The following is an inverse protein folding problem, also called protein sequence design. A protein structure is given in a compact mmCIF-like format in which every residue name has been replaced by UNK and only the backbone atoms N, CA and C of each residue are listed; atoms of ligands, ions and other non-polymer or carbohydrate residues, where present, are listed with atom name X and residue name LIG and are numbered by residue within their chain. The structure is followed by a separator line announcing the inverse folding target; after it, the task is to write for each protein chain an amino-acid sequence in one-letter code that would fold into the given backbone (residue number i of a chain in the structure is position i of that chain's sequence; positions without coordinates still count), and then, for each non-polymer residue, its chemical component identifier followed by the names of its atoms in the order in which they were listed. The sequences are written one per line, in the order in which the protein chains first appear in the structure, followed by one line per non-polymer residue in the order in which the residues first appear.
data_IF_880291672178
#
_entry.id   IF_880291672178
#
_cell.length_a   1.000
_cell.length_b   1.000
_cell.length_c   1.000
_cell.angle_alpha   90.00
_cell.angle_beta   90.00
_cell.angle_gamma   90.00
#
_symmetry.space_group_name_H-M   'P 1'
#
loop_
_entity.id
_entity.type
_entity.pdbx_description
1 polymer ?
#
# COMPACT_ATOMS: atom_id res chain seq x y z
N UNK A 1 3.63 1.49 12.36
CA UNK A 1 3.74 2.59 11.53
C UNK A 1 3.02 3.34 12.37
N UNK A 2 3.27 4.81 13.09
CA UNK A 2 2.60 5.88 13.89
C UNK A 2 2.01 6.54 12.80
N UNK A 3 1.00 6.59 12.59
CA UNK A 3 0.28 8.33 11.96
C UNK A 3 0.45 9.06 12.77
N UNK A 4 0.63 9.39 13.61
CA UNK A 4 0.44 10.18 14.71
C UNK A 4 1.76 10.72 14.58
N UNK A 5 2.59 10.32 14.50
CA UNK A 5 4.46 10.32 14.51
C UNK A 5 4.75 11.05 12.96
N UNK A 6 5.34 12.64 12.98
CA UNK A 6 5.29 13.16 11.71
C UNK A 6 6.15 12.55 10.87
N UNK A 7 7.27 11.82 11.60
CA UNK A 7 8.35 11.08 10.20
C UNK A 7 7.79 9.99 9.38
N UNK A 8 6.77 9.33 10.15
CA UNK A 8 6.51 7.94 10.10
C UNK A 8 5.05 8.49 9.13
N UNK A 9 4.16 9.91 9.26
CA UNK A 9 2.83 10.11 8.77
C UNK A 9 3.57 10.85 7.14
N UNK A 10 4.70 11.66 7.30
CA UNK A 10 5.14 11.66 5.42
C UNK A 10 5.97 10.57 4.94
N UNK A 11 6.30 9.21 5.81
CA UNK A 11 6.61 8.25 4.71
C UNK A 11 5.26 7.12 4.28
N UNK A 12 4.37 7.45 5.49
CA UNK A 12 2.61 6.50 4.92
C UNK A 12 1.84 7.48 4.07
N UNK A 13 2.42 8.55 3.97
CA UNK A 13 1.43 9.62 3.00
C UNK A 13 2.07 9.01 1.54
N UNK A 14 3.78 9.04 1.70
CA UNK A 14 4.12 9.09 0.29
C UNK A 14 3.73 7.24 -0.29
N UNK A 15 4.02 6.69 0.50
CA UNK A 15 3.66 5.26 0.01
C UNK A 15 1.68 5.01 -0.30
N UNK A 16 0.98 5.51 0.24
CA UNK A 16 -0.25 5.12 0.02
C UNK A 16 -0.43 6.27 -1.25
N UNK A 17 0.58 7.76 -1.60
CA UNK A 17 0.25 7.97 -2.74
C UNK A 17 0.77 7.30 -4.08
N UNK A 18 2.25 6.29 -3.97
CA UNK A 18 2.59 5.47 -4.85
C UNK A 18 1.20 4.85 -4.95
N UNK A 19 0.96 3.98 -4.05
CA UNK A 19 -0.29 3.05 -4.23
C UNK A 19 -1.61 3.57 -4.89
N UNK A 20 -1.99 4.80 -4.96
CA UNK A 20 -2.84 5.45 -5.41
C UNK A 20 -2.70 5.57 -7.19
N UNK A 21 -0.97 5.75 -7.53
CA UNK A 21 -0.72 6.18 -8.71
C UNK A 21 -0.38 4.93 -9.30
N UNK A 22 -0.34 3.94 -8.61
CA UNK A 22 -0.59 2.14 -9.27
C UNK A 22 -1.53 1.84 -9.40
N UNK A 23 -2.62 2.29 -8.75
CA UNK A 23 -3.67 2.00 -9.34
C UNK A 23 -4.17 2.90 -10.17
N UNK A 24 -3.95 3.67 -10.59
CA UNK A 24 -4.50 4.83 -11.41
C UNK A 24 -4.12 4.72 -12.67
N UNK A 25 -3.12 3.34 -13.39
CA UNK A 25 -2.46 2.84 -14.22
C UNK A 25 -3.73 1.79 -14.97
N UNK A 26 -4.32 2.94 -15.91
CA UNK A 26 -5.01 2.14 -16.96
C UNK A 26 -5.13 1.09 -17.92
N UNK A 27 -5.39 -0.05 -17.53
CA UNK A 27 -5.16 -1.51 -18.40
C UNK A 27 -4.98 -2.58 -17.66
N UNK A 28 -5.02 -3.73 -18.44
CA UNK A 28 -4.39 -4.88 -18.14
C UNK A 28 -2.81 -5.19 -17.95
N UNK A 29 -2.06 -3.82 -18.26
CA UNK A 29 -0.86 -4.03 -17.88
C UNK A 29 -0.29 -2.75 -17.24
N UNK A 30 0.39 -2.24 -16.59
CA UNK A 30 1.10 -1.33 -15.81
C UNK A 30 1.31 -0.54 -16.95
N UNK A 31 1.07 0.98 -17.12
CA UNK A 31 1.24 2.22 -17.98
C UNK A 31 2.72 2.91 -17.48
N UNK A 32 2.90 2.51 -16.27
CA UNK A 32 4.46 3.05 -16.23
C UNK A 32 4.99 1.82 -15.02
N UNK A 33 5.45 0.99 -15.51
CA UNK A 33 6.39 -0.20 -15.10
C UNK A 33 7.48 0.33 -14.26
N UNK A 34 7.70 -0.35 -13.44
CA UNK A 34 8.90 0.19 -12.49
C UNK A 34 10.34 -0.16 -13.02
N UNK A 35 11.72 0.44 -13.20
CA UNK A 35 12.92 -0.54 -13.29
C UNK A 35 13.36 -1.22 -11.91
N UNK A 36 14.04 -1.87 -12.39
CA UNK A 36 15.00 -2.74 -11.18
C UNK A 36 15.16 -1.79 -10.08
N UNK A 37 15.92 -1.00 -10.39
CA UNK A 37 16.59 0.19 -9.13
C UNK A 37 15.22 0.67 -8.67
N UNK A 38 14.07 1.15 -9.15
CA UNK A 38 13.59 1.88 -8.18
C UNK A 38 12.56 0.79 -7.70
N UNK A 39 12.38 -0.78 -7.91
CA UNK A 39 11.49 -1.69 -7.01
C UNK A 39 12.47 -2.12 -5.74
N UNK A 40 14.07 -2.25 -6.12
CA UNK A 40 14.57 -2.04 -4.95
C UNK A 40 14.45 -1.38 -4.29
N UNK A 41 14.75 -0.30 -4.57
CA UNK A 41 14.50 1.16 -3.84
C UNK A 41 13.38 1.12 -2.77
N UNK A 42 12.32 0.95 -3.41
CA UNK A 42 11.10 0.78 -2.95
C UNK A 42 10.84 -0.66 -1.98
N UNK A 43 11.29 -1.72 -1.97
CA UNK A 43 10.94 -2.59 -0.92
C UNK A 43 11.69 -2.20 0.00
N UNK A 44 13.74 -2.30 -0.37
CA UNK A 44 14.30 -1.57 1.11
C UNK A 44 14.00 -0.42 1.92
N UNK A 45 12.86 0.78 1.26
CA UNK A 45 12.44 1.84 1.83
C UNK A 45 11.46 1.41 2.99
N UNK A 46 10.66 0.57 2.07
CA UNK A 46 9.70 -0.25 2.96
C UNK A 46 10.21 -1.14 3.96
N UNK A 47 10.63 -1.89 3.77
CA UNK A 47 11.57 -2.47 5.07
C UNK A 47 12.71 -2.02 6.12
N UNK A 48 13.12 -0.85 5.72
CA UNK A 48 13.64 0.04 6.65
C UNK A 48 12.52 0.55 7.81
N UNK A 49 11.26 1.14 7.25
CA UNK A 49 10.47 1.36 7.89
C UNK A 49 9.83 0.24 8.75
N UNK A 50 9.91 -1.23 8.51
CA UNK A 50 9.50 -1.99 9.53
C UNK A 50 9.66 -2.51 10.44
N UNK A 51 11.40 -2.51 9.75
CA UNK A 51 12.86 -2.48 11.17
C UNK A 51 12.18 -1.30 12.18
N UNK A 52 11.89 -0.64 12.22
CA UNK A 52 11.74 0.41 12.91
C UNK A 52 10.33 0.41 14.06
N UNK A 53 9.30 -0.17 13.02
CA UNK A 53 8.42 -0.64 13.80
C UNK A 53 8.62 -2.28 14.89
N UNK A 54 9.88 -2.78 14.83
CA UNK A 54 10.05 -4.02 15.09
C UNK A 54 10.68 -3.15 16.98
N UNK A 55 11.40 -2.62 16.65
CA UNK A 55 11.97 -1.57 17.57
C UNK A 55 11.03 -1.10 18.68
N UNK A 56 9.86 -0.71 18.24
CA UNK A 56 8.70 0.21 18.61
C UNK A 56 7.96 -0.86 19.39
N UNK A 57 7.36 -2.11 18.47
CA UNK A 57 6.89 -2.97 18.76
C UNK A 57 7.54 -3.37 20.71
N UNK A 58 9.24 -3.60 20.14
CA UNK A 58 10.12 -4.38 21.35
C UNK A 58 9.84 -3.65 22.91
N UNK A 59 9.80 -1.80 22.70
CA UNK A 59 9.37 -1.14 23.57
C UNK A 59 8.09 -1.01 24.25
N UNK A 60 7.43 -1.17 23.55
CA UNK A 60 5.98 -1.44 24.05
C UNK A 60 5.35 -2.71 24.32
N UNK A 61 5.86 -3.80 24.36
CA UNK A 61 6.03 -4.88 24.79
C UNK A 61 6.72 -5.39 26.21
N UNK A 62 7.66 -4.43 26.68
CA UNK A 62 8.63 -3.97 27.44
C UNK A 62 7.82 -3.12 28.79
N UNK A 63 6.95 -2.22 27.84
CA UNK A 63 6.24 -1.48 28.77
C UNK A 63 4.89 -1.83 29.37
N UNK A 64 4.34 -2.82 28.64
CA UNK A 64 3.22 -3.77 29.08
C UNK A 64 3.55 -4.81 30.00
N UNK A 65 4.36 -5.56 29.35
CA UNK A 65 4.57 -6.90 30.27
C UNK A 65 6.02 -7.30 31.18
N UNK A 66 7.02 -5.64 31.09
CA UNK A 66 7.74 -5.47 32.18
C UNK A 66 8.90 -6.59 31.67
N UNK A 67 8.61 -7.68 30.61
CA UNK A 67 9.73 -8.72 30.23
C UNK A 67 10.31 -7.71 29.16
N UNK A 68 11.66 -7.86 28.75
CA UNK A 68 12.63 -7.46 27.17
C UNK A 68 12.10 -8.69 26.05
N UNK A 69 11.63 -8.13 25.30
CA UNK A 69 11.22 -8.87 23.88
C UNK A 69 12.85 -9.33 23.67
N UNK A 70 12.50 -10.86 23.55
CA UNK A 70 13.70 -11.55 23.35
C UNK A 70 13.49 -12.91 22.02
N UNK A 71 14.19 -13.47 21.84
CA UNK A 71 14.19 -14.52 20.49
C UNK A 71 12.98 -15.52 21.30
N UNK A 72 12.80 -15.63 22.54
CA UNK A 72 12.54 -16.76 23.20
C UNK A 72 10.89 -16.53 23.58
N UNK A 73 10.72 -14.89 23.14
CA UNK A 73 9.12 -14.97 23.67
C UNK A 73 8.79 -13.83 22.57
N UNK A 74 9.27 -13.61 21.25
CA UNK A 74 9.25 -12.34 20.52
C UNK A 74 7.89 -13.14 19.81
N UNK A 75 7.27 -14.05 19.82
CA UNK A 75 6.28 -14.30 19.26
C UNK A 75 5.22 -14.81 20.03
N UNK A 76 5.10 -14.03 21.40
CA UNK A 76 4.49 -13.32 22.20
C UNK A 76 3.08 -12.12 21.67
N UNK A 77 4.10 -11.66 20.81
CA UNK A 77 3.55 -9.92 20.16
C UNK A 77 3.32 -10.49 18.73
N UNK A 78 1.71 -10.14 18.88
CA UNK A 78 1.30 -10.31 17.43
C UNK A 78 1.57 -9.31 16.36
N UNK A 79 1.96 -7.83 16.69
CA UNK A 79 2.38 -7.10 16.18
C UNK A 79 3.92 -7.62 15.78
N UNK A 80 4.66 -8.08 16.58
CA UNK A 80 6.21 -8.39 15.94
C UNK A 80 6.21 -9.76 15.11
N UNK A 81 5.14 -10.64 14.99
CA UNK A 81 4.81 -11.89 14.32
C UNK A 81 4.11 -10.83 12.71
N UNK A 82 3.52 -10.25 12.50
CA UNK A 82 3.31 -9.83 11.58
C UNK A 82 4.37 -8.50 10.82
N UNK A 83 5.19 -8.15 12.07
CA UNK A 83 5.65 -7.33 11.13
C UNK A 83 7.20 -7.91 10.44
N UNK A 84 7.41 -9.52 10.96
CA UNK A 84 7.93 -10.14 10.78
C UNK A 84 8.49 -11.20 9.55
N UNK A 85 7.20 -11.12 9.73
CA UNK A 85 6.16 -12.03 8.26
C UNK A 85 6.92 -11.14 7.15
N UNK A 86 6.35 -9.72 7.12
CA UNK A 86 6.17 -8.70 5.97
C UNK A 86 7.98 -8.24 5.99
N UNK A 87 8.50 -8.45 6.75
CA UNK A 87 9.93 -8.25 6.30
C UNK A 87 10.49 -9.25 5.97
N UNK A 88 10.39 -10.44 6.13
CA UNK A 88 10.43 -12.01 5.78
C UNK A 88 10.54 -11.96 4.09
N UNK A 89 9.23 -11.46 3.86
CA UNK A 89 8.46 -11.45 2.45
C UNK A 89 9.42 -10.29 1.89
N UNK A 90 9.52 -9.33 2.06
CA UNK A 90 10.34 -8.17 1.41
C UNK A 90 11.44 -8.82 0.95
N UNK A 91 12.66 -9.36 1.96
CA UNK A 91 14.30 -10.13 2.00
C UNK A 91 14.11 -10.89 1.16
N UNK A 92 13.21 -11.63 0.58
CA UNK A 92 13.09 -12.80 -0.58
C UNK A 92 12.83 -12.32 -1.64
N UNK A 93 11.81 -11.39 -1.68
CA UNK A 93 11.48 -10.55 -3.13
C UNK A 93 13.15 -9.22 -3.37
N UNK A 94 13.45 -8.91 -2.74
CA UNK A 94 14.80 -8.57 -2.69
C UNK A 94 15.90 -9.26 -3.93
N UNK A 95 16.23 -10.62 -2.39
CA UNK A 95 17.28 -11.43 -3.39
C UNK A 95 16.46 -12.38 -4.38
N UNK A 96 15.49 -12.23 -5.11
CA UNK A 96 14.83 -12.83 -6.14
C UNK A 96 15.22 -11.45 -7.04
N UNK A 97 15.02 -10.60 -6.73
CA UNK A 97 15.34 -9.16 -7.71
C UNK A 97 16.73 -9.24 -7.98
N UNK A 98 17.85 -9.44 -7.01
CA UNK A 98 19.44 -9.11 -7.12
C UNK A 98 19.67 -10.84 -7.97
N UNK A 99 19.22 -11.67 -7.77
CA UNK A 99 19.56 -13.17 -8.11
C UNK A 99 19.13 -13.26 -10.05
N UNK A 100 18.27 -12.33 -10.25
CA UNK A 100 18.30 -13.12 -11.85
C UNK A 100 18.52 -11.59 -12.95
N UNK A 101 18.17 -11.88 -14.29
CA UNK A 101 17.57 -10.70 -15.20
C UNK A 101 16.51 -10.96 -15.11
N UNK A 102 15.50 -9.72 -15.43
CA UNK A 102 14.49 -9.44 -14.60
C UNK A 102 13.52 -9.53 -15.99
N UNK A 103 13.10 -10.14 -16.46
CA UNK A 103 11.36 -10.26 -17.69
C UNK A 103 10.93 -8.51 -17.21
N UNK A 104 10.05 -8.18 -18.35
CA UNK A 104 8.65 -7.10 -18.03
C UNK A 104 7.70 -7.76 -17.09
N UNK A 105 8.03 -8.96 -17.79
CA UNK A 105 6.49 -10.06 -16.36
C UNK A 105 7.37 -10.00 -14.86
N UNK A 106 8.29 -10.12 -15.22
CA UNK A 106 8.55 -10.40 -13.59
C UNK A 106 8.71 -8.51 -12.90
N UNK A 107 8.92 -7.77 -13.39
CA UNK A 107 9.10 -6.68 -13.11
C UNK A 107 7.42 -6.10 -12.90
N UNK A 108 6.57 -6.40 -13.38
CA UNK A 108 5.29 -6.20 -13.23
C UNK A 108 4.91 -7.33 -12.04
N UNK A 109 5.12 -8.41 -12.02
CA UNK A 109 4.71 -9.29 -10.92
C UNK A 109 5.52 -8.45 -9.43
N UNK A 110 7.03 -7.91 -9.61
CA UNK A 110 6.93 -7.56 -8.60
C UNK A 110 6.71 -5.67 -8.20
N UNK A 111 6.00 -4.93 -9.07
CA UNK A 111 5.35 -3.93 -8.63
C UNK A 111 3.85 -4.40 -8.51
N UNK A 112 3.16 -5.15 -8.53
CA UNK A 112 2.26 -5.77 -8.11
C UNK A 112 2.20 -6.41 -6.75
N UNK A 113 3.15 -6.82 -6.31
CA UNK A 113 3.81 -7.56 -5.01
C UNK A 113 3.94 -6.33 -4.16
N UNK A 114 4.90 -5.13 -4.98
CA UNK A 114 4.79 -3.77 -3.69
C UNK A 114 3.71 -3.46 -3.44
N UNK A 115 2.69 -3.08 -4.26
CA UNK A 115 1.53 -2.65 -4.57
C UNK A 115 0.38 -3.26 -3.25
N UNK A 116 0.71 -4.49 -3.14
CA UNK A 116 0.13 -5.60 -2.13
C UNK A 116 0.53 -5.26 -0.86
N UNK A 117 1.81 -5.12 -0.38
CA UNK A 117 2.57 -4.96 0.60
C UNK A 117 2.19 -3.36 0.88
N UNK A 118 1.97 -2.63 0.11
CA UNK A 118 1.35 -1.28 0.94
C UNK A 118 0.30 -1.41 1.55
N UNK A 119 -0.88 -2.12 0.72
CA UNK A 119 -1.92 -2.35 0.90
C UNK A 119 -2.63 -3.06 2.40
N UNK A 120 -1.65 -4.20 2.12
CA UNK A 120 -1.97 -4.96 3.90
C UNK A 120 -1.23 -4.56 4.62
N UNK A 121 -0.03 -3.77 4.52
CA UNK A 121 0.86 -3.12 5.74
C UNK A 121 0.23 -1.86 6.11
N UNK A 122 -0.42 -1.18 5.38
CA UNK A 122 -1.15 0.20 6.14
C UNK A 122 -2.48 -0.07 6.40
N UNK A 123 -3.47 -1.44 6.01
CA UNK A 123 -4.13 -1.69 6.93
C UNK A 123 -4.16 -1.90 8.29
N UNK A 124 -2.95 -2.53 8.15
CA UNK A 124 -2.80 -3.56 9.44
C UNK A 124 -2.69 -2.20 10.45
N UNK A 125 -1.47 -1.21 10.06
CA UNK A 125 -0.99 0.11 11.03
C UNK A 125 -2.02 0.59 11.61
N UNK A 126 -2.76 1.48 10.67
CA UNK A 126 -4.40 2.31 9.98
C UNK A 126 -5.61 1.45 10.01
N UNK A 127 -6.32 0.48 11.06
CA UNK A 127 -7.23 -0.20 10.31
C UNK A 127 -8.35 0.52 9.62
N UNK A 128 -8.48 2.31 10.15
CA UNK A 128 -9.87 3.02 9.54
C UNK A 128 -9.32 3.60 8.34
N UNK A 129 -8.08 2.92 7.46
CA UNK A 129 -7.64 3.41 6.16
C UNK A 129 -8.65 2.47 4.96
N UNK A 130 -8.95 3.32 4.20
CA UNK A 130 -9.84 2.92 3.21
C UNK A 130 -9.38 1.66 1.97
N UNK A 131 -8.10 1.62 2.34
CA UNK A 131 -7.35 0.65 1.24
C UNK A 131 -7.74 -0.62 0.36
N UNK A 132 -9.01 -0.97 1.29
CA UNK A 132 -9.35 -2.28 1.19
C UNK A 132 -10.51 -1.94 0.15
N UNK A 133 -11.45 -1.02 0.50
CA UNK A 133 -12.10 -0.46 -0.37
C UNK A 133 -11.60 0.32 -1.77
N UNK A 134 -10.76 0.52 -2.18
CA UNK A 134 -10.21 1.37 -3.28
C UNK A 134 -9.46 0.27 -4.29
N UNK A 135 -10.48 -0.13 -5.03
CA UNK A 135 -9.79 -1.40 -6.08
C UNK A 135 -9.77 -1.14 -7.20
N UNK A 136 -9.22 -0.19 -8.02
CA UNK A 136 -9.44 0.31 -9.16
C UNK A 136 -8.56 -0.22 -10.73
N UNK A 137 -7.80 -1.22 -10.37
CA UNK A 137 -6.76 -1.85 -11.51
C UNK A 137 -8.26 -2.16 -12.41
N UNK A 138 -8.45 -2.69 -12.33
CA UNK A 138 -9.76 -3.52 -12.95
C UNK A 138 -10.76 -2.66 -13.66
N UNK A 139 -11.64 -1.64 -12.63
CA UNK A 139 -13.16 -1.24 -12.83
C UNK A 139 -13.12 0.43 -12.64
N UNK A 140 -12.19 1.53 -12.69
CA UNK A 140 -12.58 2.79 -12.91
C UNK A 140 -13.41 3.20 -13.91
N UNK A 141 -14.66 3.72 -13.52
CA UNK A 141 -15.67 4.86 -14.27
C UNK A 141 -14.79 5.96 -14.58
N UNK A 142 -14.98 6.79 -15.95
CA UNK A 142 -13.72 7.27 -16.46
C UNK A 142 -14.24 8.70 -15.71
N UNK A 143 -15.15 9.16 -15.05
CA UNK A 143 -15.63 10.24 -14.48
C UNK A 143 -15.51 9.73 -12.87
N UNK A 144 -15.18 8.99 -11.86
CA UNK A 144 -14.98 8.54 -10.95
C UNK A 144 -13.26 9.38 -10.33
N UNK A 145 -13.55 10.36 -9.32
CA UNK A 145 -12.52 11.07 -8.77
C UNK A 145 -11.88 9.85 -8.03
N UNK A 146 -10.64 10.18 -8.33
CA UNK A 146 -9.12 9.88 -7.61
C UNK A 146 -9.14 10.33 -6.43
N UNK A 147 -9.09 9.61 -5.37
CA UNK A 147 -8.86 10.09 -3.42
C UNK A 147 -7.27 10.37 -3.72
N UNK A 148 -7.29 11.38 -2.28
CA UNK A 148 -6.34 11.70 -1.69
C UNK A 148 -5.59 10.78 -1.13
N UNK A 149 -4.25 10.83 -1.04
CA UNK A 149 -3.64 9.58 0.38
C UNK A 149 -4.54 9.96 1.62
N UNK A 150 -5.02 11.34 2.32
CA UNK A 150 -5.10 11.19 3.10
C UNK A 150 -6.66 11.11 3.59
N UNK A 151 -7.72 11.73 2.41
CA UNK A 151 -8.98 10.59 2.42
C UNK A 151 -9.04 8.83 2.54
N UNK A 152 -7.77 8.53 2.05
CA UNK A 152 -7.93 7.15 2.05
C UNK A 152 -7.45 6.88 3.66
N UNK A 153 -6.40 7.68 4.16
CA UNK A 153 -5.62 7.47 5.49
C UNK A 153 -6.75 7.30 6.80
N UNK A 154 -7.61 8.42 6.16
CA UNK A 154 -8.68 8.92 7.29
C UNK A 154 -9.72 8.24 7.25
N UNK A 155 -9.80 7.41 5.93
CA UNK A 155 -11.27 6.89 5.86
C UNK A 155 -12.66 7.48 5.38
N UNK A 156 -11.97 8.43 4.55
CA UNK A 156 -13.20 9.66 4.69
C UNK A 156 -13.64 9.76 3.09
N UNK A 157 -12.83 8.52 2.47
CA UNK A 157 -13.30 8.11 0.70
C UNK A 157 -14.61 7.55 0.98
N UNK A 158 -15.12 7.53 0.17
CA UNK A 158 -16.63 6.63 -0.45
C UNK A 158 -16.67 6.33 -1.73
N UNK A 159 -15.74 5.05 -1.75
CA UNK A 159 -15.71 4.85 -3.23
C UNK A 159 -17.10 4.27 -4.08
N UNK A 160 -17.96 3.65 -3.34
CA UNK A 160 -19.38 3.50 -3.73
C UNK A 160 -20.44 4.67 -4.32
N UNK A 161 -19.83 6.08 -3.56
CA UNK A 161 -20.98 7.44 -3.64
C UNK A 161 -20.05 7.86 -4.66
N UNK A 162 -18.76 8.08 -5.20
CA UNK A 162 -18.44 8.46 -6.21
C UNK A 162 -18.57 7.39 -7.25
N UNK A 163 -18.29 6.05 -7.42
CA UNK A 163 -18.80 5.82 -8.44
C UNK A 163 -20.44 5.66 -8.94
N UNK A 164 -21.31 6.18 -7.86
CA UNK A 164 -22.87 6.36 -8.28
C UNK A 164 -22.42 7.58 -9.44
N UNK A 165 -21.99 8.66 -8.64
CA UNK A 165 -22.11 10.21 -9.29
C UNK A 165 -21.05 10.11 -10.58
N UNK A 166 -20.19 8.88 -10.61
CA UNK A 166 -19.57 8.90 -12.18
C UNK A 166 -20.96 8.54 -13.08
N UNK A 167 -21.19 7.62 -12.53
CA UNK A 167 -22.20 6.71 -13.08
C UNK A 167 -23.13 7.83 -14.03
N UNK A 168 -23.40 8.60 -13.23
CA UNK A 168 -24.76 9.35 -13.50
C UNK A 168 -24.04 10.47 -14.27
N UNK A 169 -22.92 10.91 -14.15
CA UNK A 169 -22.26 11.88 -15.47
C UNK A 169 -21.67 11.00 -16.46
N UNK A 170 -21.47 10.33 -16.83
CA UNK A 170 -21.83 9.34 -17.68
C UNK A 170 -22.81 8.88 -18.39
N UNK A 171 -24.47 9.25 -18.28
CA UNK A 171 -25.57 8.78 -18.61
C UNK A 171 -25.44 10.35 -18.99
N UNK A 172 -25.26 11.58 -18.46
CA UNK A 172 -25.93 12.64 -18.89
C UNK A 172 -25.25 13.20 -19.91
N UNK A 173 -23.75 12.92 -19.82
CA UNK A 173 -22.79 13.31 -21.17
C UNK A 173 -23.58 12.74 -22.48
N UNK A 174 -23.34 10.99 -22.49
CA UNK A 174 -24.16 10.64 -23.21
C UNK A 174 -25.68 11.22 -23.46
N UNK A 175 -26.66 11.44 -22.80
CA UNK A 175 -27.92 12.03 -23.32
C UNK A 175 -27.60 13.58 -24.06
N UNK A 176 -26.74 14.05 -23.17
CA UNK A 176 -26.52 15.66 -24.26
C UNK A 176 -25.70 15.64 -25.45
N UNK A 177 -25.07 14.25 -25.75
CA UNK A 177 -24.24 13.85 -27.15
C UNK A 177 -24.67 13.46 -28.09
N UNK A 178 -25.74 12.83 -27.43
CA UNK A 178 -26.85 11.65 -28.47
C UNK A 178 -28.49 12.97 -29.37
N UNK A 179 -28.33 13.77 -28.48
CA UNK A 179 -29.15 14.88 -29.08
C UNK A 179 -28.75 16.01 -30.31
N UNK A 180 -27.58 15.70 -31.33
CA UNK A 180 -27.12 16.56 -32.02
C UNK A 180 -27.27 15.36 -33.21
#
# INVERSE_FOLDING_TARGET
MNYKDPKDRNFINKIVQEYIDIQDQKGRQFSTLYTKERLIKQFKDLKDQLVKEIKRTAHQFKEETKKELTISNTFESQNYIYIFDKVTIINYKLWEIDSKELTTEKLEEFQYQYYRLIKTIITYFIPKSELNEYCYLEFRRKHQRIPTAEELLEGTYNNNKEYELAKTKEKQFRDTHEEE
#
